data_IF_318591215800
#
_entry.id   IF_318591215800
#
_cell.length_a   1.000
_cell.length_b   1.000
_cell.length_c   1.000
_cell.angle_alpha   90.00
_cell.angle_beta   90.00
_cell.angle_gamma   90.00
#
_symmetry.space_group_name_H-M   'P 1'
#
loop_
_entity.id
_entity.type
_entity.pdbx_description
1 polymer ?
#
# COMPACT_ATOMS: atom_id res chain seq x y z
N UNK A 1 20.28 -7.93 6.89
CA UNK A 1 20.53 -7.23 8.04
C UNK A 1 19.18 -8.76 9.13
N UNK A 2 20.15 -8.51 10.02
CA UNK A 2 19.60 -9.56 10.62
C UNK A 2 17.90 -9.32 11.13
N UNK A 3 17.13 -10.21 10.71
CA UNK A 3 15.41 -10.52 11.19
C UNK A 3 15.36 -10.57 12.64
N UNK A 4 16.24 -10.13 13.17
CA UNK A 4 15.93 -10.08 14.79
C UNK A 4 15.75 -8.93 15.57
N UNK A 5 15.71 -7.69 15.40
CA UNK A 5 15.30 -6.69 16.06
C UNK A 5 13.60 -6.61 15.92
N UNK A 6 13.31 -6.30 17.08
CA UNK A 6 11.55 -6.16 17.56
C UNK A 6 11.09 -5.26 16.45
N UNK A 7 10.00 -5.43 15.99
CA UNK A 7 9.37 -4.50 14.93
C UNK A 7 9.53 -3.26 15.09
N UNK A 8 9.13 -2.76 16.27
CA UNK A 8 8.94 -1.69 17.37
C UNK A 8 10.01 -1.44 17.80
N UNK A 9 11.34 -1.72 17.71
CA UNK A 9 12.60 -1.01 18.35
C UNK A 9 13.36 -0.05 17.71
N UNK A 10 14.09 0.79 18.57
CA UNK A 10 14.69 1.81 18.20
C UNK A 10 15.31 1.15 16.03
N UNK A 11 14.76 2.06 15.87
CA UNK A 11 15.30 1.99 14.30
C UNK A 11 16.69 3.17 13.85
N UNK A 12 17.50 2.35 13.03
CA UNK A 12 18.44 3.07 12.28
C UNK A 12 18.28 4.79 12.10
N UNK A 13 17.55 4.71 11.31
CA UNK A 13 17.21 5.81 10.68
C UNK A 13 15.56 6.33 10.43
N UNK A 14 14.47 6.90 10.87
CA UNK A 14 13.05 7.77 10.33
C UNK A 14 13.49 8.28 8.94
N UNK A 15 12.67 7.18 8.07
CA UNK A 15 12.68 7.84 6.66
C UNK A 15 11.36 8.33 5.97
N UNK A 16 10.30 7.96 7.15
CA UNK A 16 9.09 8.54 6.85
C UNK A 16 8.14 8.39 7.73
N UNK A 17 6.77 8.65 7.54
CA UNK A 17 5.83 7.95 8.49
C UNK A 17 4.79 7.90 7.43
N UNK A 18 3.56 6.60 7.88
CA UNK A 18 2.28 6.51 7.21
C UNK A 18 1.19 6.51 7.88
N UNK A 19 0.14 7.31 8.30
CA UNK A 19 -1.21 7.00 8.60
C UNK A 19 -2.78 6.47 7.95
N UNK A 20 -2.44 5.22 7.84
CA UNK A 20 -3.55 4.52 7.49
C UNK A 20 -5.24 5.02 7.32
N UNK A 21 -5.10 5.71 8.67
CA UNK A 21 -6.77 5.97 9.02
C UNK A 21 -6.81 7.90 8.37
N UNK A 22 -7.91 7.41 7.11
CA UNK A 22 -8.30 8.82 6.15
C UNK A 22 -8.34 10.10 7.26
N UNK A 23 -7.78 10.80 6.59
CA UNK A 23 -8.69 12.29 7.05
C UNK A 23 -9.53 12.28 7.63
N UNK A 24 -10.07 13.73 7.58
CA UNK A 24 -11.14 14.51 6.93
C UNK A 24 -11.69 14.49 5.68
N UNK A 25 -10.55 14.66 4.54
CA UNK A 25 -11.32 14.79 3.83
C UNK A 25 -11.00 13.35 2.75
N UNK A 26 -10.72 12.25 3.12
CA UNK A 26 -10.49 11.10 2.76
C UNK A 26 -9.30 10.40 2.08
N UNK A 27 -8.47 11.41 2.77
CA UNK A 27 -6.85 10.80 2.75
C UNK A 27 -6.05 10.25 3.06
N UNK A 28 -5.41 8.95 2.91
CA UNK A 28 -4.41 8.59 3.75
C UNK A 28 -2.97 9.40 3.34
N UNK A 29 -2.35 9.63 4.88
CA UNK A 29 -0.88 10.82 4.77
C UNK A 29 0.35 9.80 4.65
N UNK A 30 0.94 10.32 3.80
CA UNK A 30 2.59 9.46 3.81
C UNK A 30 3.58 10.82 3.63
N UNK A 31 4.28 10.58 4.83
CA UNK A 31 5.70 11.81 4.55
C UNK A 31 6.64 10.36 4.21
N UNK A 32 7.53 10.89 3.09
CA UNK A 32 8.72 9.99 2.56
C UNK A 32 9.82 11.15 2.47
N UNK A 33 11.35 10.47 2.72
CA UNK A 33 12.18 11.49 2.65
C UNK A 33 12.74 10.71 1.09
N UNK A 34 12.85 11.08 -0.16
CA UNK A 34 13.03 10.11 -1.04
C UNK A 34 14.88 10.05 -1.10
N UNK A 35 15.29 11.29 -0.83
CA UNK A 35 17.15 11.30 -1.01
C UNK A 35 17.77 10.20 0.22
N UNK A 36 16.89 10.23 1.36
CA UNK A 36 17.56 9.15 1.68
C UNK A 36 17.06 7.79 1.60
N UNK A 37 15.87 7.36 0.91
CA UNK A 37 15.47 6.13 0.49
C UNK A 37 16.23 5.48 -0.60
N UNK A 38 16.81 6.51 -1.32
CA UNK A 38 17.47 6.53 -2.80
C UNK A 38 18.85 6.55 -2.22
N UNK A 39 19.60 6.80 -1.14
CA UNK A 39 20.84 6.11 -0.81
C UNK A 39 20.69 4.95 0.25
N UNK A 40 20.01 4.59 0.97
CA UNK A 40 19.73 3.57 1.17
C UNK A 40 19.29 2.11 0.18
N UNK A 41 18.61 2.13 -0.72
CA UNK A 41 18.48 1.16 -1.57
C UNK A 41 19.90 1.20 -3.05
N UNK A 42 20.72 2.12 -2.78
CA UNK A 42 21.98 2.55 -3.27
C UNK A 42 23.53 1.43 -2.21
N UNK A 43 23.08 1.66 -1.08
CA UNK A 43 23.21 0.50 0.26
C UNK A 43 23.00 -0.47 -0.17
N UNK A 44 21.83 -1.45 -1.29
CA UNK A 44 21.37 -2.65 -1.15
C UNK A 44 20.61 -2.71 -0.42
N UNK A 45 19.72 -1.79 0.47
CA UNK A 45 18.24 -2.29 1.52
C UNK A 45 17.36 -2.84 0.44
N UNK A 46 17.08 -3.67 1.54
CA UNK A 46 15.46 -4.76 0.70
C UNK A 46 14.72 -3.77 1.62
N UNK A 47 13.86 -3.90 0.71
CA UNK A 47 11.99 -3.17 0.99
C UNK A 47 10.74 -3.94 0.96
N UNK A 48 10.39 -3.81 2.02
CA UNK A 48 8.93 -4.91 2.17
C UNK A 48 8.21 -4.59 1.31
N UNK A 49 7.57 -5.64 0.66
CA UNK A 49 6.54 -5.58 0.06
C UNK A 49 5.35 -4.31 -0.11
N UNK A 50 4.53 -3.73 1.46
CA UNK A 50 3.80 -2.81 1.54
C UNK A 50 4.21 -1.40 0.88
N UNK A 51 6.03 -1.49 1.07
CA UNK A 51 6.75 -0.20 0.77
C UNK A 51 7.23 0.27 -0.22
N UNK A 52 7.14 -0.97 -1.46
CA UNK A 52 7.31 -1.26 -2.29
C UNK A 52 6.23 -0.88 -3.11
N UNK A 53 5.04 -1.40 -2.87
CA UNK A 53 3.40 -0.92 -3.42
C UNK A 53 3.40 1.07 -3.01
N UNK A 54 4.26 0.94 -2.10
CA UNK A 54 3.64 3.02 -1.94
C UNK A 54 4.76 3.72 -2.49
N UNK A 55 5.38 3.16 -2.78
CA UNK A 55 7.01 4.07 -3.78
C UNK A 55 6.23 3.62 -5.56
N UNK A 56 5.80 2.97 -5.30
CA UNK A 56 5.66 2.62 -6.79
C UNK A 56 4.10 3.42 -6.72
N UNK A 57 2.65 3.72 -6.19
CA UNK A 57 2.28 4.46 -6.17
C UNK A 57 2.57 5.99 -6.05
N UNK A 58 3.45 6.14 -5.45
CA UNK A 58 3.94 7.68 -5.27
C UNK A 58 5.22 7.91 -6.45
N UNK A 59 4.79 7.14 -7.62
CA UNK A 59 5.75 7.52 -8.91
C UNK A 59 7.09 7.70 -8.61
N UNK A 60 8.04 7.29 -7.58
CA UNK A 60 9.19 6.93 -7.09
C UNK A 60 9.93 5.13 -7.69
N UNK A 61 9.03 4.19 -7.59
CA UNK A 61 9.06 3.17 -8.21
C UNK A 61 8.13 2.45 -9.05
N UNK A 62 8.21 2.08 -10.49
CA UNK A 62 7.63 1.49 -11.00
C UNK A 62 6.58 0.99 -9.98
N UNK A 63 4.95 0.60 -10.40
CA UNK A 63 3.78 0.33 -10.03
C UNK A 63 4.04 -1.27 -9.87
N UNK A 64 4.48 -1.81 -8.69
CA UNK A 64 4.54 -3.04 -8.02
C UNK A 64 3.53 -4.23 -8.87
N UNK A 65 3.81 -5.65 -9.69
CA UNK A 65 3.09 -5.85 -10.47
C UNK A 65 1.66 -6.84 -9.72
N UNK A 66 2.03 -6.91 -8.74
CA UNK A 66 0.61 -7.44 -7.69
C UNK A 66 -0.48 -6.63 -7.73
N UNK A 67 0.05 -4.89 -7.75
CA UNK A 67 -1.16 -4.13 -7.63
C UNK A 67 -2.01 -4.08 -9.25
N UNK A 68 -1.62 -4.67 -10.25
CA UNK A 68 -2.35 -4.85 -11.35
C UNK A 68 -3.52 -6.31 -10.90
N UNK A 69 -3.06 -7.56 -10.70
CA UNK A 69 -3.47 -8.67 -10.08
C UNK A 69 -5.01 -8.12 -9.22
N UNK A 70 -4.28 -7.17 -8.07
CA UNK A 70 -5.47 -6.87 -7.07
C UNK A 70 -6.14 -5.92 -7.73
N UNK A 71 -6.32 -4.99 -8.40
CA UNK A 71 -6.99 -4.18 -9.34
C UNK A 71 -8.09 -5.06 -10.20
N UNK A 72 -7.76 -5.86 -10.49
CA UNK A 72 -8.42 -6.98 -11.78
C UNK A 72 -9.24 -8.04 -10.66
N UNK A 73 -8.88 -8.27 -9.49
CA UNK A 73 -9.49 -8.98 -8.50
C UNK A 73 -10.75 -8.06 -7.98
N UNK A 74 -10.50 -7.12 -7.87
CA UNK A 74 -11.12 -6.12 -7.10
C UNK A 74 -12.14 -5.45 -7.90
N UNK A 75 -11.97 -5.23 -9.23
CA UNK A 75 -12.86 -4.83 -10.05
C UNK A 75 -14.45 -6.31 -10.63
N UNK A 76 -13.75 -7.65 -10.15
CA UNK A 76 -14.54 -8.78 -10.62
C UNK A 76 -15.57 -8.71 -9.11
N UNK A 77 -14.90 -8.81 -7.41
CA UNK A 77 -15.83 -8.92 -6.96
C UNK A 77 -16.74 -7.96 -6.36
N UNK A 78 -16.71 -6.19 -7.12
CA UNK A 78 -17.19 -5.60 -7.37
C UNK A 78 -18.71 -5.90 -8.17
N UNK A 79 -18.17 -6.09 -9.35
CA UNK A 79 -19.31 -6.43 -9.99
C UNK A 79 -20.09 -7.71 -9.64
N UNK A 80 -19.17 -8.99 -9.58
CA UNK A 80 -20.53 -9.85 -8.55
C UNK A 80 -21.37 -9.02 -7.40
N UNK A 81 -20.62 -8.21 -6.65
CA UNK A 81 -21.26 -7.49 -5.58
C UNK A 81 -22.37 -6.78 -5.96
N UNK A 82 -22.53 -5.92 -6.82
CA UNK A 82 -23.92 -5.14 -7.36
C UNK A 82 -24.81 -6.10 -7.71
N UNK A 83 -24.16 -7.60 -8.80
CA UNK A 83 -25.51 -8.16 -9.37
C UNK A 83 -25.96 -8.94 -7.89
N UNK A 84 -25.64 -9.34 -6.85
CA UNK A 84 -25.78 -9.72 -5.80
C UNK A 84 -27.06 -9.13 -5.01
N UNK A 85 -26.68 -7.35 -5.55
CA UNK A 85 -27.55 -6.55 -4.83
C UNK A 85 -28.55 -6.17 -5.38
N UNK A 86 -28.80 -6.02 -7.07
CA UNK A 86 -30.13 -6.44 -7.58
C UNK A 86 -30.55 -7.55 -7.29
N UNK A 87 -30.07 -8.62 -7.97
CA UNK A 87 -30.93 -9.74 -7.23
C UNK A 87 -31.97 -9.71 -5.89
N UNK A 88 -31.10 -9.40 -4.95
CA UNK A 88 -31.82 -9.41 -3.56
C UNK A 88 -32.89 -8.11 -3.46
N UNK A 89 -32.51 -6.69 -4.27
CA UNK A 89 -33.65 -5.89 -4.29
C UNK A 89 -35.09 -6.13 -5.10
N UNK A 90 -34.69 -7.27 -6.36
CA UNK A 90 -36.08 -7.89 -7.26
C UNK A 90 -36.31 -9.05 -6.77
N UNK A 91 -36.06 -9.76 -5.76
CA UNK A 91 -36.16 -10.88 -4.86
C UNK A 91 -36.93 -10.40 -3.93
N UNK A 92 -36.86 -9.55 -3.21
CA UNK A 92 -37.54 -8.46 -1.51
C UNK A 92 -38.64 -8.21 -2.12
N UNK A 93 -39.17 -7.78 -3.41
CA UNK A 93 -40.96 -6.91 -3.73
C UNK A 93 -41.56 -8.00 -4.36
#
# INVERSE_FOLDING_TARGET
MPHKKPRQGKELEQLGTYDPMPNMFNEKLVSVNFERIQYWLGKKAEISRPVEHLLGLCGFLPIHPTSYLEATRNRKKMAEAEQNKEEKAESGS
#
